data_IF_279171887929
#
_entry.id   IF_279171887929
#
_cell.length_a   1.000
_cell.length_b   1.000
_cell.length_c   1.000
_cell.angle_alpha   90.00
_cell.angle_beta   90.00
_cell.angle_gamma   90.00
#
_symmetry.space_group_name_H-M   'P 1'
#
loop_
_entity.id
_entity.type
_entity.pdbx_description
1 polymer ?
#
# COMPACT_ATOMS: atom_id res chain seq x y z
N UNK A 1 16.69 -27.67 7.37
CA UNK A 1 15.53 -28.88 7.90
C UNK A 1 16.11 -29.71 8.78
N UNK A 2 16.84 -30.70 8.31
CA UNK A 2 17.48 -31.52 9.13
C UNK A 2 18.43 -31.18 10.49
N UNK A 3 18.50 -30.08 10.56
CA UNK A 3 19.12 -29.47 11.90
C UNK A 3 18.06 -29.19 12.93
N UNK A 4 17.16 -28.43 12.39
CA UNK A 4 15.80 -28.41 13.60
C UNK A 4 15.34 -29.35 14.25
N UNK A 5 15.34 -31.17 12.90
CA UNK A 5 14.94 -31.99 13.91
C UNK A 5 16.03 -32.41 14.74
N UNK A 6 16.91 -32.62 14.06
CA UNK A 6 18.09 -32.91 15.34
C UNK A 6 18.08 -32.53 16.77
N UNK A 7 17.44 -31.38 16.48
CA UNK A 7 17.95 -30.19 18.05
C UNK A 7 16.38 -30.97 18.53
N UNK A 8 15.20 -30.86 18.13
CA UNK A 8 14.19 -30.76 18.84
C UNK A 8 14.42 -32.75 19.18
N UNK A 9 14.70 -33.69 18.50
CA UNK A 9 14.98 -35.43 18.60
C UNK A 9 15.74 -34.94 20.13
N UNK A 10 16.88 -34.59 20.07
CA UNK A 10 17.46 -34.21 21.21
C UNK A 10 16.88 -33.74 22.72
N UNK A 11 16.55 -32.60 22.09
CA UNK A 11 15.87 -32.26 23.25
C UNK A 11 14.94 -33.25 23.66
N UNK A 12 14.09 -33.73 22.90
CA UNK A 12 12.87 -34.76 23.57
C UNK A 12 13.91 -35.80 24.38
N UNK A 13 14.55 -36.20 24.05
CA UNK A 13 15.26 -37.62 24.50
C UNK A 13 16.00 -37.28 26.00
N UNK A 14 16.35 -35.91 25.97
CA UNK A 14 17.22 -34.76 27.16
C UNK A 14 15.81 -34.47 27.99
N UNK A 15 14.91 -35.20 28.11
CA UNK A 15 13.44 -34.34 28.72
C UNK A 15 13.13 -33.26 28.49
N UNK A 16 13.80 -31.92 27.95
CA UNK A 16 13.65 -30.95 27.96
C UNK A 16 12.10 -30.79 27.48
N UNK A 17 11.80 -31.50 26.25
CA UNK A 17 10.57 -31.24 25.76
C UNK A 17 9.56 -32.55 26.41
N UNK A 18 8.30 -32.26 26.81
CA UNK A 18 7.56 -33.62 27.19
C UNK A 18 6.63 -34.38 26.32
N UNK A 19 6.36 -35.55 26.05
CA UNK A 19 5.81 -35.96 25.34
C UNK A 19 3.73 -35.27 24.98
N UNK A 20 3.64 -34.62 26.08
CA UNK A 20 2.04 -33.94 25.69
C UNK A 20 2.44 -32.50 24.95
N UNK A 21 3.32 -31.88 25.55
CA UNK A 21 4.35 -30.64 24.56
C UNK A 21 4.17 -31.14 23.04
N UNK A 22 4.85 -31.67 22.73
CA UNK A 22 4.93 -32.63 21.88
C UNK A 22 3.55 -32.76 20.20
N UNK A 23 3.17 -33.67 21.13
CA UNK A 23 1.56 -34.37 20.88
C UNK A 23 1.08 -33.30 20.55
N UNK A 24 0.77 -31.67 21.04
CA UNK A 24 -0.05 -31.05 21.12
C UNK A 24 0.34 -29.89 20.17
N UNK A 25 1.80 -30.12 20.04
CA UNK A 25 2.24 -28.91 18.47
C UNK A 25 1.88 -29.63 17.69
N UNK A 26 1.99 -30.96 17.06
CA UNK A 26 1.59 -32.34 16.16
C UNK A 26 0.41 -32.53 16.26
N UNK A 27 -0.36 -31.98 16.70
CA UNK A 27 -1.85 -32.17 16.72
C UNK A 27 -2.55 -30.85 16.18
N UNK A 28 -1.94 -29.71 16.30
CA UNK A 28 -1.61 -28.40 15.72
C UNK A 28 -1.56 -28.34 14.81
N UNK A 29 -0.77 -28.87 14.32
CA UNK A 29 0.36 -28.49 12.84
C UNK A 29 -0.78 -29.76 11.87
N UNK A 30 -1.41 -30.87 12.18
CA UNK A 30 -2.13 -31.76 11.74
C UNK A 30 -3.58 -30.99 11.60
N UNK A 31 -4.39 -30.62 12.21
CA UNK A 31 -5.36 -29.90 12.71
C UNK A 31 -5.56 -28.85 11.35
N UNK A 32 -4.42 -28.01 11.35
CA UNK A 32 -4.21 -26.97 10.29
C UNK A 32 -4.12 -27.26 8.89
N UNK A 33 -3.51 -28.56 8.47
CA UNK A 33 -3.09 -29.33 7.00
C UNK A 33 -4.42 -30.03 6.58
N UNK A 34 -5.27 -30.45 7.72
CA UNK A 34 -6.24 -31.34 7.22
C UNK A 34 -7.16 -30.33 6.86
N UNK A 35 -7.55 -28.89 7.23
CA UNK A 35 -8.36 -27.43 7.43
C UNK A 35 -7.42 -26.81 6.13
N UNK A 36 -6.95 -27.14 5.62
CA UNK A 36 -6.53 -26.58 4.57
C UNK A 36 -6.66 -28.03 2.95
N UNK A 37 -7.47 -28.88 3.23
CA UNK A 37 -7.61 -30.57 2.14
C UNK A 37 -6.00 -30.74 2.13
N UNK A 38 -5.38 -31.14 2.96
CA UNK A 38 -4.43 -31.43 2.55
C UNK A 38 -4.53 -32.82 2.37
N UNK A 39 -5.55 -33.87 3.05
CA UNK A 39 -5.77 -35.07 3.13
C UNK A 39 -6.08 -35.50 1.99
N UNK A 40 -6.72 -34.93 1.33
CA UNK A 40 -7.02 -34.56 -0.49
C UNK A 40 -6.01 -34.25 -1.03
N UNK A 41 -4.66 -33.96 -1.35
CA UNK A 41 -3.83 -33.21 -1.63
C UNK A 41 -4.31 -33.58 -3.34
N UNK A 42 -3.99 -32.58 -4.32
CA UNK A 42 -3.73 -33.45 -5.74
C UNK A 42 -2.98 -32.02 -6.18
N UNK A 43 -2.14 -32.66 -7.38
CA UNK A 43 -1.02 -32.18 -7.99
C UNK A 43 -1.17 -30.58 -8.20
N UNK A 44 -0.85 -29.41 -8.27
CA UNK A 44 -1.34 -28.53 -8.77
C UNK A 44 -0.22 -28.56 -10.24
N UNK A 45 -1.20 -28.32 -11.29
CA UNK A 45 -1.24 -27.91 -12.23
C UNK A 45 -0.90 -26.31 -12.80
N UNK A 46 0.38 -26.31 -13.77
CA UNK A 46 0.93 -25.01 -13.67
C UNK A 46 0.18 -24.91 -14.40
N UNK A 47 -0.12 -25.05 -15.58
CA UNK A 47 -1.45 -24.73 -16.81
C UNK A 47 -2.56 -24.12 -16.02
N UNK A 48 -2.24 -23.09 -16.48
CA UNK A 48 -3.59 -21.84 -15.68
C UNK A 48 -3.82 -21.58 -14.35
N UNK A 49 -2.37 -21.47 -14.02
CA UNK A 49 -2.14 -20.92 -12.24
C UNK A 49 -2.92 -19.70 -12.19
N UNK A 50 -2.29 -18.71 -12.99
CA UNK A 50 -2.60 -17.16 -13.36
C UNK A 50 -4.16 -16.83 -13.16
N UNK A 51 -4.90 -17.83 -13.96
CA UNK A 51 -6.22 -17.25 -14.22
C UNK A 51 -6.49 -18.28 -12.88
N UNK A 52 -6.39 -18.93 -12.31
CA UNK A 52 -6.97 -19.07 -11.07
C UNK A 52 -6.74 -18.19 -9.87
N UNK A 53 -5.81 -17.51 -10.08
CA UNK A 53 -5.50 -16.59 -8.75
C UNK A 53 -5.98 -15.54 -8.96
N UNK A 54 -6.19 -15.28 -10.78
CA UNK A 54 -6.40 -13.23 -10.90
C UNK A 54 -8.15 -13.54 -11.43
N UNK A 55 -8.62 -13.57 -10.60
CA UNK A 55 -10.11 -13.56 -10.84
C UNK A 55 -10.34 -12.16 -11.23
N UNK A 56 -11.72 -11.99 -11.92
CA UNK A 56 -11.77 -10.82 -11.85
C UNK A 56 -12.74 -10.14 -10.78
N UNK A 57 -13.22 -11.01 -9.78
CA UNK A 57 -13.97 -10.91 -8.58
C UNK A 57 -12.88 -9.95 -7.47
N UNK A 58 -11.59 -10.50 -7.49
CA UNK A 58 -10.26 -10.59 -6.79
C UNK A 58 -10.27 -9.01 -7.16
N UNK A 59 -10.03 -8.41 -8.05
CA UNK A 59 -9.89 -6.86 -8.67
C UNK A 59 -11.06 -6.22 -8.26
N UNK A 60 -11.80 -6.67 -8.11
CA UNK A 60 -13.20 -5.94 -7.90
C UNK A 60 -13.13 -5.97 -6.17
N UNK A 61 -13.10 -7.00 -5.24
CA UNK A 61 -13.01 -7.10 -3.90
C UNK A 61 -11.73 -6.17 -3.84
N UNK A 62 -11.05 -5.89 -4.28
CA UNK A 62 -9.22 -5.39 -3.84
C UNK A 62 -9.78 -3.92 -4.09
N UNK A 63 -10.56 -3.23 -5.34
CA UNK A 63 -10.58 -1.80 -5.33
C UNK A 63 -11.61 -1.59 -4.20
N UNK A 64 -12.77 -2.03 -4.21
CA UNK A 64 -13.67 -2.00 -2.55
C UNK A 64 -12.81 -2.31 -1.43
N UNK A 65 -12.01 -2.71 -1.11
CA UNK A 65 -11.07 -2.98 0.14
C UNK A 65 -10.67 -1.30 0.31
N UNK A 66 -9.99 -1.08 -1.17
CA UNK A 66 -9.03 0.33 -1.06
C UNK A 66 -9.92 1.60 -1.03
N UNK A 67 -10.96 1.41 -1.25
CA UNK A 67 -11.92 2.54 -1.43
C UNK A 67 -12.35 2.31 0.20
N UNK A 68 -12.68 2.06 0.66
CA UNK A 68 -13.03 1.49 2.32
C UNK A 68 -11.63 2.14 3.18
N UNK A 69 -10.80 1.54 2.61
CA UNK A 69 -9.77 2.09 3.33
C UNK A 69 -8.70 3.64 3.12
N UNK A 70 -9.75 4.32 2.53
CA UNK A 70 -9.46 6.03 1.86
C UNK A 70 -10.05 6.62 3.24
N UNK A 71 -9.26 7.56 3.83
CA UNK A 71 -9.67 8.15 5.44
C UNK A 71 -9.54 9.61 4.75
N UNK A 72 -10.62 10.81 4.74
CA UNK A 72 -10.89 12.16 4.83
C UNK A 72 -10.80 12.38 6.16
N UNK A 73 -9.14 13.22 6.57
CA UNK A 73 -8.50 13.44 7.70
C UNK A 73 -9.47 14.59 8.01
N UNK A 74 -9.14 15.63 7.22
CA UNK A 74 -9.82 16.97 6.96
C UNK A 74 -10.06 17.59 5.80
N UNK A 75 -11.08 18.67 5.66
CA UNK A 75 -11.83 19.27 4.69
C UNK A 75 -12.38 19.99 4.93
N UNK A 76 -11.79 21.27 5.72
CA UNK A 76 -12.25 22.56 6.34
C UNK A 76 -12.73 23.44 5.08
N UNK A 77 -12.19 23.28 4.64
CA UNK A 77 -12.53 24.25 3.00
C UNK A 77 -13.52 23.90 1.86
N UNK A 78 -14.09 22.76 2.34
CA UNK A 78 -14.98 21.83 1.61
C UNK A 78 -14.52 21.27 0.06
N UNK A 79 -13.16 21.46 -0.18
CA UNK A 79 -12.73 21.56 -1.62
C UNK A 79 -12.59 19.97 -2.12
N UNK A 80 -13.17 18.76 -1.02
CA UNK A 80 -13.82 17.30 -1.36
C UNK A 80 -14.69 17.15 -1.28
N UNK A 81 -15.95 16.70 -2.39
CA UNK A 81 -15.04 15.81 -3.32
C UNK A 81 -14.72 17.25 -4.60
N UNK A 82 -13.39 16.45 -5.46
CA UNK A 82 -12.90 17.42 -6.48
C UNK A 82 -14.26 17.44 -7.69
N UNK A 83 -14.33 18.77 -8.00
CA UNK A 83 -15.31 19.07 -9.01
C UNK A 83 -14.77 19.08 -10.70
N UNK A 84 -15.62 18.57 -11.54
CA UNK A 84 -14.94 18.25 -13.21
C UNK A 84 -14.92 19.85 -13.73
N UNK A 85 -15.17 20.92 -12.99
CA UNK A 85 -15.44 22.45 -13.75
C UNK A 85 -14.16 23.17 -13.39
N UNK A 86 -13.15 22.66 -12.61
CA UNK A 86 -12.10 23.25 -11.53
C UNK A 86 -10.71 22.77 -12.25
N UNK A 87 -9.96 23.04 -12.24
CA UNK A 87 -8.24 22.95 -12.78
C UNK A 87 -7.51 22.51 -11.68
N UNK A 88 -6.76 21.47 -11.72
CA UNK A 88 -6.04 21.52 -10.67
C UNK A 88 -4.45 20.89 -11.05
N UNK A 89 -3.31 21.18 -9.71
CA UNK A 89 -1.84 20.82 -10.56
C UNK A 89 -1.98 19.41 -9.72
N UNK A 90 -1.19 18.70 -9.87
CA UNK A 90 -0.90 17.70 -9.14
C UNK A 90 0.53 17.69 -9.12
N UNK A 91 1.36 17.90 -7.72
CA UNK A 91 2.50 17.93 -7.52
C UNK A 91 2.54 16.07 -6.49
N UNK A 92 3.70 16.04 -7.35
CA UNK A 92 4.26 14.47 -6.65
C UNK A 92 5.64 14.83 -5.72
N UNK A 93 5.86 14.18 -4.77
CA UNK A 93 7.26 13.63 -3.49
C UNK A 93 7.89 12.72 -3.37
N UNK A 94 8.92 12.32 -3.24
CA UNK A 94 9.33 10.80 -3.02
C UNK A 94 9.59 10.24 -4.27
N UNK A 95 9.64 8.82 -3.91
CA UNK A 95 9.58 7.97 -5.31
C UNK A 95 8.75 8.15 -6.34
N UNK A 96 8.64 8.59 -7.45
CA UNK A 96 7.85 9.42 -8.33
C UNK A 96 7.57 8.68 -9.27
N UNK A 97 7.53 7.05 -9.41
CA UNK A 97 7.60 5.91 -10.24
C UNK A 97 5.72 5.79 -10.63
N UNK A 98 5.30 6.12 -9.96
CA UNK A 98 3.67 6.28 -9.61
C UNK A 98 3.10 7.49 -9.74
N UNK A 99 3.37 8.52 -9.51
CA UNK A 99 2.62 9.52 -10.25
C UNK A 99 1.96 9.80 -11.15
N UNK A 100 2.72 9.25 -12.28
CA UNK A 100 2.23 9.41 -13.52
C UNK A 100 1.00 8.74 -13.65
N UNK A 101 1.08 7.57 -13.16
CA UNK A 101 -0.26 6.63 -13.28
C UNK A 101 -1.06 7.40 -12.18
N UNK A 102 -1.30 7.73 -11.15
CA UNK A 102 -2.00 8.76 -10.65
C UNK A 102 -2.72 9.74 -11.30
N UNK A 103 -1.71 10.93 -11.73
CA UNK A 103 -1.90 12.05 -12.46
C UNK A 103 -3.17 11.44 -13.56
N UNK A 104 -2.83 10.32 -14.32
CA UNK A 104 -3.19 10.23 -15.31
C UNK A 104 -5.07 9.26 -15.04
N UNK A 105 -4.72 8.73 -14.13
CA UNK A 105 -6.31 8.38 -13.22
C UNK A 105 -7.48 9.17 -13.38
N UNK A 106 -6.90 10.18 -12.11
CA UNK A 106 -7.44 11.73 -11.85
C UNK A 106 -7.86 12.16 -13.39
N UNK A 107 -7.22 12.45 -14.21
CA UNK A 107 -7.50 13.02 -15.25
C UNK A 107 -8.75 12.69 -16.33
N UNK A 108 -9.12 11.43 -16.09
CA UNK A 108 -10.62 10.95 -16.13
C UNK A 108 -11.77 11.38 -15.71
N UNK A 109 -11.37 12.49 -14.75
CA UNK A 109 -12.57 12.71 -13.85
C UNK A 109 -12.58 14.22 -13.70
N UNK A 110 -11.58 14.94 -13.64
CA UNK A 110 -11.22 16.01 -14.00
C UNK A 110 -10.11 17.07 -14.23
N UNK A 111 -9.92 17.88 -14.60
CA UNK A 111 -8.55 18.94 -15.33
C UNK A 111 -7.60 18.91 -14.46
N UNK A 112 -6.59 17.76 -14.59
CA UNK A 112 -5.12 18.00 -14.31
C UNK A 112 -3.91 18.31 -14.94
N UNK A 113 -3.44 19.40 -14.48
CA UNK A 113 -1.51 19.14 -15.07
C UNK A 113 -0.85 18.66 -14.40
N UNK A 114 0.12 17.74 -14.30
CA UNK A 114 1.33 16.94 -13.59
C UNK A 114 2.61 18.20 -13.48
N UNK A 115 3.04 18.55 -12.36
CA UNK A 115 3.89 19.05 -12.03
C UNK A 115 5.58 18.16 -11.45
N UNK A 116 6.57 18.36 -11.41
CA UNK A 116 7.70 17.64 -10.92
C UNK A 116 7.55 18.34 -9.45
N UNK A 117 7.67 17.67 -8.47
CA UNK A 117 8.12 18.08 -7.08
C UNK A 117 9.26 19.00 -6.69
N UNK A 118 10.57 18.06 -8.08
CA UNK A 118 11.65 18.82 -7.68
C UNK A 118 11.89 20.09 -7.80
N UNK A 119 11.30 20.21 -8.81
CA UNK A 119 11.12 21.61 -9.39
C UNK A 119 9.88 22.81 -8.51
N UNK A 120 9.76 22.43 -7.20
CA UNK A 120 8.71 23.04 -6.35
C UNK A 120 8.90 24.60 -5.85
N UNK A 121 10.04 25.05 -6.54
CA UNK A 121 10.34 26.46 -6.57
C UNK A 121 9.79 27.72 -7.52
N UNK A 122 9.50 26.45 -8.82
CA UNK A 122 8.84 27.33 -10.17
C UNK A 122 7.31 27.39 -9.57
N UNK A 123 6.22 26.85 -8.73
CA UNK A 123 5.02 26.53 -8.47
C UNK A 123 4.23 27.88 -8.28
N UNK A 124 4.82 28.97 -7.40
CA UNK A 124 4.46 30.52 -7.04
C UNK A 124 4.66 30.62 -8.79
N UNK A 125 4.69 30.25 -10.16
CA UNK A 125 4.23 31.06 -11.08
C UNK A 125 3.29 30.63 -12.05
N UNK A 126 2.33 29.01 -11.29
CA UNK A 126 1.75 28.61 -11.70
C UNK A 126 0.28 28.88 -10.96
N UNK A 127 -0.36 30.25 -11.62
CA UNK A 127 -1.45 30.81 -11.00
C UNK A 127 -3.36 30.27 -11.40
N UNK A 128 -3.13 29.93 -12.04
CA UNK A 128 -4.27 29.11 -12.63
C UNK A 128 -4.52 28.29 -12.44
N UNK A 129 -5.24 27.28 -11.26
CA UNK A 129 -5.42 26.59 -10.76
C UNK A 129 -6.60 26.47 -9.22
N UNK A 130 -7.29 25.69 -9.32
CA UNK A 130 -8.09 26.10 -8.33
C UNK A 130 -7.34 25.39 -6.70
N UNK A 131 -6.61 24.46 -6.95
CA UNK A 131 -6.50 23.63 -5.87
C UNK A 131 -4.84 22.76 -6.56
N UNK A 132 -4.26 22.53 -5.17
CA UNK A 132 -2.55 21.76 -5.63
C UNK A 132 -2.64 20.53 -5.17
N UNK A 133 -2.82 18.95 -5.94
CA UNK A 133 -2.75 18.11 -5.18
C UNK A 133 -1.53 17.60 -4.53
N UNK A 134 -1.17 17.50 -3.84
CA UNK A 134 0.27 16.77 -3.32
C UNK A 134 0.23 15.44 -3.18
N UNK A 135 0.78 14.94 -3.40
CA UNK A 135 0.88 12.92 -3.63
C UNK A 135 2.36 12.85 -2.68
N UNK A 136 2.56 12.38 -1.43
CA UNK A 136 3.65 11.58 -1.04
C UNK A 136 3.71 10.09 -1.14
N UNK A 137 4.98 9.68 -2.15
CA UNK A 137 5.26 8.53 -2.50
C UNK A 137 6.61 7.78 -1.46
N UNK A 138 6.14 7.34 -0.35
CA UNK A 138 7.44 6.41 0.68
C UNK A 138 7.85 5.16 -0.17
N UNK A 139 8.66 5.29 0.38
CA UNK A 139 9.04 3.57 0.35
C UNK A 139 8.42 2.42 1.26
N UNK A 140 8.02 1.52 -0.20
CA UNK A 140 7.38 0.76 0.66
C UNK A 140 8.10 -0.44 0.55
N UNK A 141 9.29 -0.64 0.33
CA UNK A 141 10.24 -1.68 -0.24
C UNK A 141 10.63 -2.75 1.03
N UNK A 142 10.59 -2.03 2.56
CA UNK A 142 10.63 -2.71 3.56
C UNK A 142 9.81 -2.89 4.60
N UNK A 143 9.27 -3.73 5.54
CA UNK A 143 8.41 -3.55 6.72
C UNK A 143 9.29 -2.43 7.69
N UNK A 144 10.25 -2.83 7.74
CA UNK A 144 11.07 -1.76 8.40
C UNK A 144 11.51 -0.40 7.75
N UNK A 145 10.86 0.18 6.41
CA UNK A 145 10.76 1.53 6.48
C UNK A 145 10.23 2.89 6.71
N UNK A 146 10.67 3.67 7.46
CA UNK A 146 10.01 4.76 7.76
C UNK A 146 9.25 5.21 6.76
N UNK A 147 8.04 5.28 6.76
CA UNK A 147 6.89 5.98 6.93
C UNK A 147 6.46 7.57 7.32
N UNK A 148 7.78 7.74 7.66
CA UNK A 148 7.78 9.78 8.14
C UNK A 148 8.23 10.19 6.80
N UNK A 149 7.48 11.21 6.21
CA UNK A 149 7.79 12.27 5.60
C UNK A 149 9.26 13.13 5.56
N UNK A 150 9.86 13.09 5.06
CA UNK A 150 11.28 14.33 5.07
C UNK A 150 11.14 15.56 5.57
N UNK A 151 11.99 16.41 6.45
CA UNK A 151 11.41 17.17 6.89
C UNK A 151 11.72 18.31 5.75
N UNK A 152 12.45 18.20 4.92
CA UNK A 152 12.75 19.01 3.85
C UNK A 152 11.17 18.98 2.97
N UNK A 153 10.72 18.36 3.05
CA UNK A 153 9.26 17.85 2.08
C UNK A 153 8.73 18.65 2.97
N UNK A 154 8.02 18.50 4.06
CA UNK A 154 7.10 19.08 5.06
C UNK A 154 7.27 20.16 5.20
N UNK A 155 8.88 21.06 5.07
CA UNK A 155 9.02 22.32 4.48
C UNK A 155 8.55 22.91 3.34
N UNK A 156 9.02 21.85 2.68
CA UNK A 156 8.04 22.51 0.93
C UNK A 156 6.61 22.37 1.10
N UNK A 157 5.68 21.44 1.49
CA UNK A 157 4.40 21.19 1.45
C UNK A 157 3.98 22.44 2.34
N UNK A 158 4.22 23.04 3.35
CA UNK A 158 3.86 23.81 4.28
C UNK A 158 4.04 25.25 3.57
N UNK A 159 5.21 25.46 2.63
CA UNK A 159 5.31 26.83 2.02
C UNK A 159 4.40 26.91 0.43
N UNK A 160 3.91 25.71 -0.10
CA UNK A 160 2.88 25.71 -0.62
C UNK A 160 1.94 25.64 -0.38
N UNK A 161 1.15 25.49 0.89
CA UNK A 161 0.01 25.92 1.53
C UNK A 161 -0.18 27.36 1.91
N UNK A 162 1.01 28.16 1.97
CA UNK A 162 0.78 29.29 2.58
C UNK A 162 0.01 30.36 1.22
N UNK A 163 0.29 29.87 0.28
CA UNK A 163 -0.25 30.72 -0.90
C UNK A 163 -1.29 29.97 -1.62
N UNK A 164 -1.64 28.55 -1.28
CA UNK A 164 -2.48 27.51 -2.38
C UNK A 164 -3.42 26.81 -1.40
N UNK A 165 -4.39 26.58 -2.16
CA UNK A 165 -5.35 25.49 -1.76
C UNK A 165 -4.66 24.17 -2.10
N UNK A 166 -4.50 23.69 -0.79
CA UNK A 166 -3.64 22.03 -1.25
C UNK A 166 -4.35 20.78 -0.43
N UNK A 167 -4.63 20.13 -1.60
CA UNK A 167 -5.19 18.69 -0.79
C UNK A 167 -3.85 17.41 -1.02
N UNK A 168 -4.12 16.80 0.38
CA UNK A 168 -2.84 16.18 0.54
C UNK A 168 -2.94 14.83 0.79
N UNK A 169 -2.54 14.21 -0.49
CA UNK A 169 -2.34 12.48 -0.05
C UNK A 169 -1.04 12.07 -0.07
N UNK A 170 -1.68 10.97 1.54
CA UNK A 170 -0.25 10.38 1.64
C UNK A 170 -0.29 9.01 1.49
#
# INVERSE_FOLDING_TARGET
VSSGVKIITDSYNKGKISEERLSKSVKKILSLKARSGLHNYTEIKPKNILKKVNKPKDSLLYSKAMESAITLVKNSKEIMPLSSDKKYLHVSFGKNKNSEYFTNKMAKYVDVEKFNGDDYSSIHKKTNYDAIIITYHGSSSSPYASNIIPDDIVSKIDNISKSNNVILNL
#
